data_IF_036150222655
#
_entry.id   IF_036150222655
#
_cell.length_a   1.000
_cell.length_b   1.000
_cell.length_c   1.000
_cell.angle_alpha   90.00
_cell.angle_beta   90.00
_cell.angle_gamma   90.00
#
_symmetry.space_group_name_H-M   'P 1'
#
loop_
_entity.id
_entity.type
_entity.pdbx_description
1 polymer ?
#
# COMPACT_ATOMS: atom_id res chain seq x y z
N UNK A 1 8.59 13.80 -5.67
CA UNK A 1 7.60 13.28 -5.11
C UNK A 1 8.52 12.00 -4.10
N UNK A 2 7.66 12.30 -2.79
CA UNK A 2 8.82 11.02 -1.65
C UNK A 2 7.65 9.86 -1.89
N UNK A 3 7.75 8.96 -1.99
CA UNK A 3 7.30 7.36 -1.70
C UNK A 3 7.88 6.84 -0.66
N UNK A 4 6.46 6.00 0.09
CA UNK A 4 7.03 5.06 1.30
C UNK A 4 6.38 3.95 0.76
N UNK A 5 7.01 2.84 0.80
CA UNK A 5 6.66 1.55 0.74
C UNK A 5 5.84 0.21 2.02
N UNK A 6 4.89 0.01 2.30
CA UNK A 6 4.63 -1.08 3.26
C UNK A 6 4.49 -2.43 2.91
N UNK A 7 5.03 -3.29 2.67
CA UNK A 7 4.58 -4.98 2.36
C UNK A 7 4.25 -5.14 3.54
N UNK A 8 2.61 -5.79 3.83
CA UNK A 8 2.12 -6.37 4.50
C UNK A 8 2.13 -8.17 4.33
N UNK A 9 3.02 -8.57 4.66
CA UNK A 9 3.04 -9.99 4.89
C UNK A 9 3.71 -10.96 6.09
N UNK A 10 3.00 -11.91 6.55
CA UNK A 10 3.40 -12.29 8.06
C UNK A 10 5.02 -13.42 7.61
N UNK A 11 5.61 -13.28 6.26
CA UNK A 11 6.36 -14.59 5.78
C UNK A 11 7.73 -13.91 5.09
N UNK A 12 7.44 -12.60 4.57
CA UNK A 12 8.40 -11.73 3.68
C UNK A 12 9.57 -11.00 4.69
N UNK A 13 10.61 -10.58 4.51
CA UNK A 13 11.41 -10.09 4.60
C UNK A 13 11.71 -9.07 3.53
N UNK A 14 12.88 -7.67 4.22
CA UNK A 14 13.61 -6.65 3.29
C UNK A 14 13.72 -7.53 1.83
N UNK A 15 14.91 -8.61 1.95
CA UNK A 15 15.66 -9.10 1.01
C UNK A 15 14.35 -9.93 0.07
N UNK A 16 13.40 -10.59 0.44
CA UNK A 16 12.29 -11.41 0.09
C UNK A 16 11.12 -10.90 -0.15
N UNK A 17 11.03 -9.60 -0.43
CA UNK A 17 10.13 -8.76 -0.48
C UNK A 17 10.14 -8.70 -2.26
N UNK A 18 9.53 -9.12 -3.15
CA UNK A 18 9.78 -8.70 -3.98
C UNK A 18 9.41 -7.54 -5.16
N UNK A 19 7.83 -7.58 -4.53
CA UNK A 19 6.95 -6.59 -5.10
C UNK A 19 7.52 -5.71 -4.73
N UNK A 20 7.82 -5.46 -3.21
CA UNK A 20 8.03 -4.11 -2.79
C UNK A 20 9.78 -3.45 -3.45
N UNK A 21 10.12 -4.54 -3.61
CA UNK A 21 11.37 -4.02 -4.18
C UNK A 21 11.59 -3.54 -5.84
N UNK A 22 10.91 -3.95 -7.07
CA UNK A 22 10.29 -3.61 -8.23
C UNK A 22 9.40 -2.45 -7.72
N UNK A 23 8.70 -1.83 -7.23
CA UNK A 23 8.00 -0.35 -6.31
C UNK A 23 8.97 0.39 -6.64
N UNK A 24 10.27 0.06 -5.44
CA UNK A 24 11.31 0.88 -5.32
C UNK A 24 12.05 1.60 -6.59
N UNK A 25 12.43 0.50 -7.39
CA UNK A 25 13.11 0.35 -8.91
C UNK A 25 12.03 1.58 -9.91
N UNK A 26 10.48 1.41 -9.70
CA UNK A 26 9.91 2.09 -10.40
C UNK A 26 9.58 3.57 -10.35
N UNK A 27 10.29 3.95 -8.54
CA UNK A 27 10.09 5.03 -7.80
C UNK A 27 10.96 5.95 -9.11
N UNK A 28 12.64 4.87 -8.69
CA UNK A 28 13.79 5.59 -8.67
C UNK A 28 13.94 5.78 -10.30
N UNK A 29 13.36 4.78 -11.36
CA UNK A 29 13.40 5.69 -12.96
C UNK A 29 12.52 6.71 -13.00
N UNK A 30 11.65 6.83 -12.13
CA UNK A 30 10.60 8.18 -12.74
C UNK A 30 11.34 9.24 -11.99
N UNK A 31 12.27 9.00 -11.31
CA UNK A 31 13.08 10.33 -10.49
C UNK A 31 12.19 10.30 -9.35
N UNK A 32 11.77 9.72 -8.54
CA UNK A 32 11.49 10.05 -7.68
C UNK A 32 11.84 9.77 -6.43
N UNK A 33 11.43 9.96 -5.17
CA UNK A 33 12.70 9.79 -4.17
C UNK A 33 11.80 8.44 -3.17
N UNK A 34 12.16 6.72 -3.20
CA UNK A 34 11.73 5.85 -1.97
C UNK A 34 12.20 6.82 -0.08
N UNK A 35 11.40 7.36 0.40
CA UNK A 35 11.68 7.76 1.72
C UNK A 35 11.35 6.59 3.01
N UNK A 36 11.38 5.61 2.63
CA UNK A 36 10.90 4.19 3.43
C UNK A 36 10.43 3.42 2.76
N UNK A 37 10.74 1.97 3.43
CA UNK A 37 10.54 0.85 2.73
C UNK A 37 10.46 -0.37 3.88
N UNK A 38 9.36 -0.16 4.46
CA UNK A 38 9.52 -1.19 5.69
C UNK A 38 8.31 -2.64 5.33
N UNK A 39 8.82 -4.20 5.76
CA UNK A 39 8.14 -5.26 6.08
C UNK A 39 7.39 -4.95 6.94
N UNK A 40 5.75 -5.18 7.11
CA UNK A 40 5.01 -5.76 8.70
C UNK A 40 4.50 -6.89 8.66
N UNK A 41 3.76 -7.51 9.71
CA UNK A 41 3.53 -8.34 9.79
C UNK A 41 1.87 -8.15 9.28
N UNK A 42 0.93 -8.88 9.13
CA UNK A 42 -0.71 -9.12 8.85
C UNK A 42 -1.57 -8.41 10.28
N UNK A 43 -1.22 -7.89 10.38
CA UNK A 43 -1.74 -7.82 12.20
C UNK A 43 -2.51 -5.29 12.06
N UNK A 44 -3.30 -5.30 11.89
CA UNK A 44 -4.04 -4.51 11.53
C UNK A 44 -3.87 -3.36 12.08
N UNK A 45 -2.99 -3.59 13.47
CA UNK A 45 -2.46 -2.12 14.12
C UNK A 45 -1.07 -1.42 13.58
N UNK A 46 -0.54 -2.90 13.36
CA UNK A 46 0.58 -2.42 13.01
C UNK A 46 0.82 -1.83 11.50
N UNK A 47 0.01 -2.19 10.58
CA UNK A 47 0.08 -1.71 9.57
C UNK A 47 -0.87 -0.46 9.53
N UNK A 48 -1.82 0.03 10.24
CA UNK A 48 -2.18 1.53 10.75
C UNK A 48 -0.82 2.18 11.09
N UNK A 49 -0.12 1.93 11.93
CA UNK A 49 0.95 2.30 12.73
C UNK A 49 2.02 2.83 11.59
N UNK A 50 2.70 2.18 10.71
CA UNK A 50 3.09 1.74 9.53
C UNK A 50 2.84 3.04 9.29
N UNK A 51 1.32 3.34 8.61
CA UNK A 51 0.88 4.09 7.52
C UNK A 51 0.96 5.38 8.25
N UNK A 52 0.77 5.91 9.55
CA UNK A 52 1.06 7.34 10.45
C UNK A 52 2.43 7.31 10.26
N UNK A 53 3.22 6.42 10.51
CA UNK A 53 4.80 6.68 10.50
C UNK A 53 5.32 6.90 8.80
N UNK A 54 4.83 6.50 8.14
CA UNK A 54 5.07 7.14 6.74
C UNK A 54 4.55 8.57 6.64
N UNK A 55 3.30 8.85 6.75
CA UNK A 55 2.83 9.96 6.66
C UNK A 55 3.43 11.18 7.33
N UNK A 56 4.12 11.10 8.57
CA UNK A 56 4.15 12.39 9.66
C UNK A 56 5.87 12.18 10.01
N UNK A 57 6.23 11.19 10.02
CA UNK A 57 7.80 11.16 9.85
C UNK A 57 8.57 11.48 8.72
N UNK A 58 7.91 10.51 7.98
CA UNK A 58 8.98 10.20 7.09
C UNK A 58 8.56 11.76 5.49
N UNK A 59 7.32 12.04 5.87
CA UNK A 59 6.58 12.98 5.11
C UNK A 59 6.07 12.58 3.81
N UNK A 60 5.77 11.32 3.54
CA UNK A 60 5.67 10.77 2.49
C UNK A 60 4.56 11.69 1.69
N UNK A 61 4.78 11.61 0.05
CA UNK A 61 2.99 12.08 -0.70
C UNK A 61 2.47 11.31 -0.75
N UNK A 62 3.05 10.39 -1.35
CA UNK A 62 2.62 8.79 -1.37
C UNK A 62 2.87 7.75 -0.53
N UNK A 63 2.15 6.74 -0.07
CA UNK A 63 2.23 5.33 0.58
C UNK A 63 1.37 4.64 -0.19
N UNK A 64 2.52 3.55 -0.45
CA UNK A 64 1.78 2.23 -1.16
C UNK A 64 1.90 1.19 -0.54
N UNK A 65 0.98 0.12 -0.23
CA UNK A 65 1.19 -0.77 0.58
C UNK A 65 0.76 -2.09 -0.20
N UNK A 66 1.48 -3.18 -0.26
CA UNK A 66 1.42 -4.62 -0.88
C UNK A 66 1.24 -5.87 -0.01
N UNK A 67 0.35 -6.22 -0.55
CA UNK A 67 -0.87 -7.73 0.38
C UNK A 67 -1.46 -7.07 1.55
N UNK A 68 -2.34 -7.92 1.76
CA UNK A 68 -3.27 -7.96 2.81
C UNK A 68 -4.63 -7.45 2.26
N UNK A 69 -4.91 -7.32 1.02
CA UNK A 69 -6.07 -6.76 0.03
C UNK A 69 -7.03 -8.15 -0.46
N UNK A 70 -7.05 -9.15 -0.08
CA UNK A 70 -7.60 -10.48 -0.50
C UNK A 70 -8.55 -11.07 0.56
N UNK A 71 -9.07 -11.72 0.43
CA UNK A 71 -10.55 -12.85 0.71
C UNK A 71 -10.44 -13.12 2.40
N UNK A 72 -8.88 -13.33 2.24
CA UNK A 72 -8.69 -14.62 3.89
C UNK A 72 -8.61 -13.23 5.25
N UNK A 73 -8.70 -14.06 6.25
CA UNK A 73 -8.59 -13.27 7.55
C UNK A 73 -7.76 -12.87 8.12
N UNK A 74 -6.59 -12.85 7.84
CA UNK A 74 -4.64 -11.99 7.57
C UNK A 74 -5.26 -11.30 6.81
N UNK A 75 -6.23 -10.63 5.45
CA UNK A 75 -6.21 -9.73 4.94
C UNK A 75 -6.89 -8.40 5.37
N UNK A 76 -6.38 -7.88 6.27
CA UNK A 76 -6.73 -6.69 6.88
C UNK A 76 -6.13 -5.25 6.27
N UNK A 77 -5.37 -4.98 5.20
CA UNK A 77 -4.68 -4.29 4.94
C UNK A 77 -5.61 -2.81 4.61
N UNK A 78 -6.96 -3.12 3.56
CA UNK A 78 -7.83 -2.29 3.98
C UNK A 78 -8.65 -1.57 4.90
N UNK A 79 -8.59 -2.63 5.60
CA UNK A 79 -9.40 -1.96 7.45
C UNK A 79 -8.34 -0.88 7.87
N UNK A 80 -7.03 -1.42 7.98
CA UNK A 80 -5.86 -1.09 9.09
C UNK A 80 -5.58 0.36 8.25
N UNK A 81 -5.76 0.63 7.02
CA UNK A 81 -5.66 1.48 6.17
C UNK A 81 -7.16 2.80 6.08
N UNK A 82 -8.40 2.70 6.54
CA UNK A 82 -9.25 3.25 6.98
C UNK A 82 -9.35 3.71 7.81
N UNK A 83 -8.83 2.91 9.18
CA UNK A 83 -8.77 3.37 10.54
C UNK A 83 -7.92 4.95 10.54
N UNK A 84 -6.89 5.02 9.62
CA UNK A 84 -5.98 6.17 10.06
C UNK A 84 -6.19 7.12 8.82
N UNK A 85 -7.11 6.84 7.83
CA UNK A 85 -7.17 7.63 6.71
C UNK A 85 -8.81 8.53 6.58
N UNK A 86 -8.57 9.65 6.40
CA UNK A 86 -9.50 10.92 6.44
C UNK A 86 -10.71 10.56 5.39
N UNK A 87 -9.98 10.55 4.56
CA UNK A 87 -11.42 10.46 2.92
C UNK A 87 -11.02 9.17 2.31
N UNK A 88 -12.28 8.86 1.42
CA UNK A 88 -11.81 7.68 -0.07
C UNK A 88 -11.53 8.90 -0.82
N UNK A 89 -10.32 8.36 -1.72
CA UNK A 89 -10.39 8.42 -3.21
C UNK A 89 -10.29 7.17 -4.26
N UNK A 90 -11.91 6.71 -4.51
CA UNK A 90 -11.57 5.91 -5.16
C UNK A 90 -11.31 5.26 -6.67
N UNK A 91 -11.16 6.12 -7.14
CA UNK A 91 -10.54 6.73 -8.74
C UNK A 91 -9.85 5.51 -8.99
N UNK A 92 -8.22 5.94 -8.41
CA UNK A 92 -7.27 5.21 -8.45
C UNK A 92 -7.58 3.21 -8.52
N UNK A 93 -8.25 2.81 -7.08
CA UNK A 93 -8.72 1.77 -6.99
C UNK A 93 -9.16 0.72 -7.98
N UNK A 94 -10.36 1.46 -8.97
CA UNK A 94 -11.27 1.28 -9.48
C UNK A 94 -10.60 1.17 -10.49
N UNK A 95 -9.38 1.80 -11.16
CA UNK A 95 -8.22 2.04 -12.52
C UNK A 95 -7.59 0.88 -12.25
N UNK A 96 -7.02 0.57 -11.44
CA UNK A 96 -6.74 -0.63 -10.62
C UNK A 96 -7.00 -1.62 -11.06
N UNK A 97 -8.12 -1.88 -10.60
CA UNK A 97 -8.98 -3.47 -10.60
C UNK A 97 -9.42 -3.40 -11.98
N UNK A 98 -9.98 -2.47 -12.97
CA UNK A 98 -9.80 -2.13 -14.17
C UNK A 98 -9.11 -2.78 -15.27
N UNK A 99 -7.64 -2.34 -15.24
CA UNK A 99 -6.27 -2.65 -15.85
C UNK A 99 -6.11 -4.16 -15.55
N UNK A 100 -6.05 -4.87 -13.92
CA UNK A 100 -6.03 -6.33 -14.00
C UNK A 100 -7.07 -6.95 -14.13
N UNK A 101 -8.10 -6.54 -14.77
CA UNK A 101 -9.30 -7.65 -14.75
C UNK A 101 -8.20 -8.02 -16.39
N UNK A 102 -7.64 -7.22 -17.41
CA UNK A 102 -7.28 -7.91 -18.46
C UNK A 102 -6.41 -9.02 -18.62
N UNK A 103 -5.93 -9.58 -17.42
CA UNK A 103 -5.08 -10.58 -17.14
C UNK A 103 -5.39 -11.53 -16.39
N UNK A 104 -6.49 -11.33 -15.50
CA UNK A 104 -7.50 -11.52 -14.53
C UNK A 104 -9.19 -11.30 -13.87
N UNK A 105 -9.72 -12.53 -13.96
CA UNK A 105 -10.70 -12.23 -13.32
C UNK A 105 -10.98 -11.94 -11.63
N UNK A 106 -10.01 -12.47 -11.36
CA UNK A 106 -9.58 -12.58 -9.90
C UNK A 106 -9.68 -10.85 -9.26
N UNK A 107 -9.18 -10.37 -10.56
CA UNK A 107 -8.79 -8.75 -9.78
C UNK A 107 -10.64 -8.12 -9.33
N UNK A 108 -11.52 -8.51 -9.28
CA UNK A 108 -12.87 -8.53 -9.16
C UNK A 108 -12.73 -8.74 -7.66
N UNK A 109 -12.08 -9.58 -6.93
CA UNK A 109 -11.71 -9.84 -5.48
C UNK A 109 -10.96 -9.15 -4.44
N UNK A 110 -10.32 -7.89 -5.17
CA UNK A 110 -9.55 -7.26 -4.52
C UNK A 110 -10.22 -6.22 -3.77
N UNK A 111 -9.69 -6.21 -2.69
CA UNK A 111 -10.16 -5.11 -2.00
C UNK A 111 -9.85 -3.83 -1.58
N UNK A 112 -8.75 -3.90 -2.70
CA UNK A 112 -8.02 -2.77 -2.54
C UNK A 112 -8.45 -0.78 -2.40
N UNK A 113 -8.06 -0.62 -1.57
CA UNK A 113 -8.62 0.71 -1.66
C UNK A 113 -7.63 2.50 -1.92
N UNK A 114 -7.63 3.18 -2.20
CA UNK A 114 -7.08 4.69 -1.96
C UNK A 114 -7.89 5.56 -1.23
N UNK A 115 -6.90 5.85 -0.02
CA UNK A 115 -7.59 7.14 0.70
C UNK A 115 -6.72 8.22 0.90
N UNK A 116 -6.92 9.14 1.49
CA UNK A 116 -6.19 10.07 1.55
C UNK A 116 -5.97 10.54 3.31
N UNK A 117 -4.72 10.29 3.81
CA UNK A 117 -4.41 11.04 5.00
C UNK A 117 -3.47 12.32 4.87
N UNK A 118 -4.34 13.36 5.55
CA UNK A 118 -3.59 14.57 5.23
C UNK A 118 -3.47 15.30 4.10
N UNK A 119 -2.02 15.24 3.72
CA UNK A 119 -1.49 15.61 2.45
C UNK A 119 -0.99 14.26 1.46
N UNK A 120 -1.15 12.99 2.24
CA UNK A 120 -0.42 11.67 1.43
C UNK A 120 -1.64 10.94 0.81
N UNK A 121 -1.48 10.37 -0.42
CA UNK A 121 -2.38 9.23 -0.42
C UNK A 121 -1.87 8.16 -0.11
N UNK A 122 -2.91 7.52 0.52
CA UNK A 122 -2.29 5.85 0.57
C UNK A 122 -3.32 4.79 0.02
N UNK A 123 -2.17 4.19 -0.79
CA UNK A 123 -2.60 3.35 -2.37
C UNK A 123 -2.48 1.55 -1.46
N UNK A 124 -3.45 0.75 -1.54
CA UNK A 124 -3.14 -0.68 -1.37
C UNK A 124 -2.96 -1.46 -2.37
#
# INVERSE_FOLDING_TARGET
>A
MKFAIITCSDTRTLETDTAGNVLEELIAEKGWTCVSHVVTTDERSLIAQAIVTACGRFEADVVITCGGTGLSPRDVTPEATEDVCDRSVPGIAEGMRAYSMKFTNRAMLSRAMCMQRGKTLVIN
#
